data_IF_512605518722
#
_entry.id   IF_512605518722
#
_cell.length_a   1.000
_cell.length_b   1.000
_cell.length_c   1.000
_cell.angle_alpha   90.00
_cell.angle_beta   90.00
_cell.angle_gamma   90.00
#
_symmetry.space_group_name_H-M   'P 1'
#
loop_
_entity.id
_entity.type
_entity.pdbx_description
1 polymer ?
#
# COMPACT_ATOMS: atom_id res chain seq x y z
N UNK A 1 -0.75 -5.63 4.52
CA UNK A 1 -1.23 -4.40 3.54
C UNK A 1 -2.87 -4.57 3.67
N UNK A 2 -3.58 -3.36 3.85
CA UNK A 2 -4.57 -3.13 4.04
C UNK A 2 -4.92 -2.03 3.11
N UNK A 3 -6.01 -1.81 2.87
CA UNK A 3 -6.84 -0.53 1.86
C UNK A 3 -8.38 -0.23 2.60
N UNK A 4 -8.58 1.23 2.65
CA UNK A 4 -9.79 1.82 2.78
C UNK A 4 -10.66 1.01 1.22
N UNK A 5 -9.89 1.16 0.48
CA UNK A 5 -11.37 0.70 -0.73
C UNK A 5 -11.58 -0.53 -1.29
N UNK A 6 -12.55 -0.87 -1.07
CA UNK A 6 -13.01 -1.91 -1.23
C UNK A 6 -12.51 -3.03 -2.87
N UNK A 7 -13.03 -1.75 -3.67
CA UNK A 7 -12.65 -2.10 -4.91
C UNK A 7 -11.03 -2.50 -5.26
N UNK A 8 -10.59 -1.39 -4.70
CA UNK A 8 -8.94 -2.26 -4.94
C UNK A 8 -8.71 -3.28 -4.44
N UNK A 9 -8.99 -3.61 -3.14
CA UNK A 9 -9.04 -4.81 -2.30
C UNK A 9 -9.51 -6.73 -3.15
N UNK A 10 -10.77 -6.15 -3.46
CA UNK A 10 -11.44 -7.07 -4.09
C UNK A 10 -10.37 -7.26 -6.19
N UNK A 11 -9.81 -6.06 -6.31
CA UNK A 11 -9.43 -6.74 -7.62
C UNK A 11 -8.23 -7.16 -7.38
N UNK A 12 -7.32 -7.08 -6.19
CA UNK A 12 -5.90 -7.62 -5.59
C UNK A 12 -6.59 -9.17 -5.73
N UNK A 13 -7.91 -9.08 -4.54
CA UNK A 13 -8.46 -10.71 -4.32
C UNK A 13 -8.07 -11.31 -6.10
N UNK A 14 -9.13 -10.98 -7.23
CA UNK A 14 -8.89 -11.32 -8.12
C UNK A 14 -7.75 -11.65 -8.92
N UNK A 15 -6.55 -10.64 -8.72
CA UNK A 15 -5.85 -10.94 -9.38
C UNK A 15 -4.65 -11.60 -8.81
N UNK A 16 -4.22 -12.51 -7.12
CA UNK A 16 -4.00 -13.58 -6.76
C UNK A 16 -4.83 -14.62 -7.34
N UNK A 17 -6.31 -14.54 -7.33
CA UNK A 17 -6.90 -15.81 -7.11
C UNK A 17 -6.62 -16.28 -9.18
N UNK A 18 -6.38 -15.55 -9.84
CA UNK A 18 -5.66 -15.98 -11.08
C UNK A 18 -4.65 -16.54 -11.32
N UNK A 19 -3.72 -15.84 -10.33
CA UNK A 19 -2.25 -16.45 -10.36
C UNK A 19 -2.24 -17.69 -9.77
N UNK A 20 -2.92 -17.78 -8.55
CA UNK A 20 -3.33 -19.18 -7.87
C UNK A 20 -3.95 -20.29 -8.70
N UNK A 21 -4.53 -19.97 -9.88
CA UNK A 21 -5.56 -20.84 -10.63
C UNK A 21 -6.75 -21.26 -9.99
N UNK A 22 -7.11 -20.30 -9.18
CA UNK A 22 -8.59 -20.62 -7.81
C UNK A 22 -9.74 -20.09 -8.84
N UNK A 23 -10.45 -20.06 -8.15
CA UNK A 23 -11.91 -19.83 -8.95
C UNK A 23 -12.39 -17.98 -8.35
N UNK A 24 -11.82 -17.79 -7.04
CA UNK A 24 -11.98 -17.03 -6.49
C UNK A 24 -10.93 -16.58 -5.82
N UNK A 25 -10.93 -15.06 -5.39
CA UNK A 25 -10.18 -14.77 -4.46
C UNK A 25 -10.84 -14.65 -3.20
N UNK A 26 -10.44 -14.14 -1.67
CA UNK A 26 -10.81 -13.76 -0.66
C UNK A 26 -10.52 -12.29 0.16
N UNK A 27 -11.35 -11.36 -0.01
CA UNK A 27 -11.40 -10.22 0.73
C UNK A 27 -11.36 -10.47 2.57
N UNK A 28 -10.57 -10.51 3.18
CA UNK A 28 -11.40 -9.92 4.49
C UNK A 28 -11.11 -8.54 5.11
N UNK A 29 -12.34 -8.00 6.08
CA UNK A 29 -12.54 -7.30 6.62
C UNK A 29 -12.05 -6.34 7.84
N UNK A 30 -11.95 -5.76 8.24
CA UNK A 30 -11.04 -5.76 9.46
C UNK A 30 -11.90 -4.45 9.87
N UNK A 31 -12.49 -3.93 11.19
CA UNK A 31 -12.74 -2.74 11.70
C UNK A 31 -11.96 -2.16 12.24
N UNK A 32 -11.53 -1.01 12.27
CA UNK A 32 -10.32 -0.15 13.57
C UNK A 32 -10.66 0.72 13.73
N UNK A 33 -10.34 1.55 15.28
CA UNK A 33 -10.86 3.05 15.74
C UNK A 33 -10.76 3.77 15.28
N UNK A 34 -11.60 4.91 15.10
CA UNK A 34 -11.37 6.00 14.52
C UNK A 34 -9.76 6.71 14.75
N UNK A 35 -9.91 6.79 16.39
CA UNK A 35 -8.78 7.49 16.79
C UNK A 35 -6.87 6.38 16.02
N UNK A 36 -7.52 5.67 15.57
CA UNK A 36 -5.91 4.75 15.44
C UNK A 36 -5.63 5.83 14.73
N UNK A 37 -5.10 6.60 13.92
CA UNK A 37 -4.43 7.10 13.22
C UNK A 37 -3.97 8.89 13.96
N UNK A 38 -4.17 8.81 15.15
CA UNK A 38 -3.73 10.18 16.21
C UNK A 38 -3.17 9.40 17.22
N UNK A 39 -3.25 8.09 17.26
CA UNK A 39 -2.68 7.35 18.81
C UNK A 39 -1.22 7.96 19.33
N UNK A 40 -1.53 8.03 19.99
CA UNK A 40 0.09 9.12 20.95
C UNK A 40 1.10 7.74 20.69
N UNK A 41 0.72 6.34 21.72
CA UNK A 41 1.65 5.53 21.69
C UNK A 41 1.83 4.83 20.30
N UNK A 42 1.72 5.24 19.28
CA UNK A 42 1.76 4.47 17.85
C UNK A 42 2.62 5.98 17.01
N UNK A 43 3.41 4.97 16.33
CA UNK A 43 4.49 5.74 15.58
C UNK A 43 4.02 5.56 13.98
N UNK A 44 3.58 7.13 13.83
CA UNK A 44 2.57 6.73 12.63
C UNK A 44 3.30 7.75 11.28
N UNK A 45 3.28 7.09 10.24
CA UNK A 45 3.49 7.66 8.97
C UNK A 45 2.60 7.98 8.11
N UNK A 46 1.90 9.11 7.90
CA UNK A 46 1.28 9.59 6.85
C UNK A 46 1.91 10.42 5.71
N UNK A 47 1.40 9.76 3.76
CA UNK A 47 1.67 10.31 3.19
C UNK A 47 0.74 11.07 2.46
N UNK A 48 0.94 11.93 2.52
CA UNK A 48 -0.80 12.67 1.72
C UNK A 48 -0.87 12.41 0.22
N UNK A 49 0.47 12.12 -0.23
CA UNK A 49 0.52 12.53 -1.62
C UNK A 49 1.89 11.56 -2.37
N UNK A 50 1.75 11.08 -3.65
CA UNK A 50 2.96 10.77 -4.19
C UNK A 50 4.13 11.60 -4.61
N UNK A 51 4.60 12.24 -3.40
CA UNK A 51 5.90 13.67 -3.39
C UNK A 51 7.44 12.55 -3.20
N UNK A 52 8.07 13.51 -3.14
CA UNK A 52 9.56 13.20 -2.89
C UNK A 52 9.54 12.32 -2.13
N UNK A 53 9.17 12.78 -0.75
CA UNK A 53 9.24 12.08 0.71
C UNK A 53 8.60 10.45 0.50
N UNK A 54 7.63 10.37 -0.15
CA UNK A 54 6.79 9.09 -0.36
C UNK A 54 8.02 8.73 -1.37
N UNK A 55 8.46 8.87 -2.59
CA UNK A 55 9.06 8.19 -3.28
C UNK A 55 10.03 7.70 -2.84
N UNK A 56 11.08 8.67 -1.57
CA UNK A 56 12.28 7.99 -0.73
C UNK A 56 11.79 6.78 -0.26
N UNK A 57 10.55 6.76 0.33
CA UNK A 57 10.49 5.87 1.43
C UNK A 57 10.03 4.74 0.46
N UNK A 58 9.18 4.75 -0.69
CA UNK A 58 9.09 3.36 -1.58
C UNK A 58 10.35 2.79 -1.61
N UNK A 59 11.25 3.83 -2.55
CA UNK A 59 12.93 3.31 -3.18
C UNK A 59 13.57 2.65 -1.89
N UNK A 60 13.80 2.88 -1.09
CA UNK A 60 14.59 2.75 0.13
C UNK A 60 14.00 1.12 0.50
N UNK A 61 12.41 1.26 0.70
CA UNK A 61 12.00 -0.61 0.79
C UNK A 61 12.23 -1.12 -0.03
N UNK A 62 12.21 -0.86 -1.20
CA UNK A 62 12.39 -1.38 -3.13
C UNK A 62 13.81 -2.02 -3.04
N UNK A 63 14.87 -0.98 -2.47
CA UNK A 63 16.27 -1.28 -3.14
C UNK A 63 17.18 -1.81 -1.71
N UNK A 64 16.99 -1.46 -0.41
CA UNK A 64 17.65 -2.23 0.95
C UNK A 64 16.90 -3.15 1.04
N UNK A 65 17.65 -4.55 1.11
CA UNK A 65 16.82 -5.50 2.20
C UNK A 65 16.92 -5.54 4.03
N UNK A 66 17.26 -4.79 4.17
CA UNK A 66 18.03 -4.28 5.34
C UNK A 66 17.32 -3.16 5.95
N UNK A 67 16.96 -2.67 5.54
CA UNK A 67 15.81 -0.93 5.49
C UNK A 67 14.91 -1.76 6.32
N UNK A 68 14.88 -1.54 7.60
CA UNK A 68 13.47 -1.55 8.09
C UNK A 68 13.16 0.37 8.95
N UNK A 69 12.40 0.66 8.69
CA UNK A 69 11.59 1.44 9.64
C UNK A 69 11.28 1.24 10.62
N UNK A 70 10.73 2.32 11.78
CA UNK A 70 10.35 2.16 13.14
C UNK A 70 9.25 2.39 13.26
N UNK A 71 8.17 2.77 12.23
CA UNK A 71 7.03 2.77 12.02
C UNK A 71 5.83 2.12 12.76
N UNK A 72 4.70 2.16 13.47
CA UNK A 72 3.96 1.35 13.42
C UNK A 72 2.97 0.99 12.17
N UNK A 73 2.56 2.20 11.53
CA UNK A 73 1.44 2.41 10.81
C UNK A 73 2.01 3.51 9.69
N UNK A 74 1.98 3.12 8.19
CA UNK A 74 2.63 3.56 6.92
C UNK A 74 1.06 3.77 6.50
N UNK A 75 0.84 5.09 6.00
CA UNK A 75 0.02 5.22 5.21
C UNK A 75 0.06 5.84 4.11
N UNK A 76 -0.60 5.66 3.06
CA UNK A 76 -0.46 6.08 1.62
C UNK A 76 -0.79 6.02 0.35
N UNK A 77 -0.43 6.83 -0.65
CA UNK A 77 -0.55 6.10 -2.17
C UNK A 77 0.06 4.87 -2.16
N UNK A 78 -0.98 4.18 -2.94
CA UNK A 78 -0.79 2.72 -3.20
C UNK A 78 0.67 2.56 -4.48
N UNK A 79 1.31 1.88 -4.00
CA UNK A 79 2.12 1.41 -5.52
C UNK A 79 1.75 0.48 -5.90
N UNK A 80 1.34 0.65 -6.79
CA UNK A 80 0.80 -0.22 -8.53
C UNK A 80 1.74 0.01 -9.26
N UNK A 81 1.46 -1.31 -10.29
CA UNK A 81 2.21 -1.45 -11.67
C UNK A 81 2.46 -0.14 -12.48
N UNK A 82 1.89 0.91 -12.52
CA UNK A 82 2.30 1.82 -13.16
C UNK A 82 3.24 2.62 -11.84
N UNK A 83 2.90 2.18 -10.88
CA UNK A 83 4.21 3.40 -10.10
C UNK A 83 5.25 2.25 -10.57
N UNK A 84 5.61 0.90 -10.45
CA UNK A 84 6.59 0.03 -10.44
C UNK A 84 7.27 0.69 -12.16
N UNK A 85 6.55 0.62 -12.99
CA UNK A 85 7.09 1.05 -14.47
C UNK A 85 7.90 2.37 -14.14
N UNK A 86 7.53 3.22 -13.56
CA UNK A 86 8.19 4.82 -13.37
C UNK A 86 9.18 4.71 -12.45
N UNK A 87 8.97 4.02 -11.37
CA UNK A 87 10.31 4.10 -10.60
C UNK A 87 11.57 2.86 -11.24
N UNK A 88 11.59 2.19 -12.21
CA UNK A 88 11.82 1.01 -13.08
C UNK A 88 12.22 1.98 -13.78
N UNK A 89 11.98 3.17 -14.56
CA UNK A 89 12.39 3.51 -15.49
C UNK A 89 13.68 5.00 -14.90
N UNK A 90 13.38 5.67 -13.35
CA UNK A 90 14.07 6.10 -12.65
C UNK A 90 15.46 5.34 -12.37
N UNK A 91 15.33 4.01 -11.86
CA UNK A 91 16.46 3.07 -11.56
C UNK A 91 17.31 2.98 -12.46
N UNK A 92 16.76 2.74 -13.82
CA UNK A 92 17.30 2.34 -15.26
C UNK A 92 17.92 3.83 -16.12
N UNK A 93 17.74 5.01 -15.32
CA UNK A 93 18.26 5.98 -15.64
C UNK A 93 17.31 6.60 -16.67
N UNK A 94 16.18 6.29 -17.58
CA UNK A 94 15.97 6.70 -18.33
C UNK A 94 14.68 7.69 -18.17
N UNK A 95 14.56 8.48 -17.31
CA UNK A 95 13.43 9.24 -16.25
C UNK A 95 14.40 9.73 -15.13
N UNK A 96 14.58 11.15 -15.31
CA UNK A 96 14.84 12.28 -14.21
C UNK A 96 13.58 12.17 -13.19
N UNK A 97 14.11 12.16 -11.51
CA UNK A 97 13.50 12.09 -10.98
C UNK A 97 12.51 13.30 -10.66
N UNK A 98 12.45 14.22 -10.81
CA UNK A 98 11.06 15.24 -11.05
C UNK A 98 10.28 14.97 -12.57
N UNK A 99 10.49 14.21 -13.66
CA UNK A 99 9.60 13.70 -13.94
C UNK A 99 8.99 12.68 -13.78
N UNK A 100 9.42 11.33 -13.07
CA UNK A 100 8.13 10.53 -12.21
C UNK A 100 7.50 11.44 -11.57
N UNK A 101 7.77 12.20 -10.77
CA UNK A 101 6.91 12.85 -9.91
C UNK A 101 5.88 13.20 -10.47
N UNK A 102 6.31 14.39 -11.72
CA UNK A 102 5.06 14.77 -11.95
C UNK A 102 3.93 13.73 -13.09
N UNK A 103 4.85 12.54 -13.35
CA UNK A 103 3.97 11.54 -14.12
C UNK A 103 3.21 10.59 -12.75
N UNK A 104 3.57 10.55 -11.73
CA UNK A 104 3.02 10.15 -10.47
C UNK A 104 1.70 11.06 -9.95
N UNK A 105 2.04 12.33 -10.30
CA UNK A 105 0.53 12.95 -9.87
C UNK A 105 -0.89 12.95 -11.03
N UNK A 106 -0.29 12.55 -11.81
CA UNK A 106 -1.12 12.25 -12.71
C UNK A 106 -2.18 10.78 -12.61
N UNK A 107 -1.57 10.12 -11.49
CA UNK A 107 -2.49 9.26 -11.28
C UNK A 107 -3.34 9.05 -10.11
N UNK A 108 -4.59 8.45 -10.12
CA UNK A 108 -5.26 8.31 -9.28
C UNK A 108 -5.10 7.00 -8.33
N UNK A 109 -4.64 7.07 -7.43
CA UNK A 109 -3.85 5.94 -6.40
C UNK A 109 -4.75 5.59 -5.42
N UNK A 110 -5.20 4.54 -5.21
CA UNK A 110 -5.57 4.30 -4.02
C UNK A 110 -5.03 4.04 -2.64
N UNK A 111 -5.52 4.02 -1.57
CA UNK A 111 -4.93 4.61 -0.38
C UNK A 111 -4.13 3.10 0.32
N UNK A 112 -3.50 3.16 0.85
CA UNK A 112 -2.30 1.81 1.65
C UNK A 112 -2.22 1.96 3.00
N UNK A 113 -2.53 0.96 3.98
CA UNK A 113 -2.34 0.98 4.86
C UNK A 113 -1.67 -0.05 5.53
N UNK A 114 0.00 -0.11 5.99
CA UNK A 114 0.55 -1.19 6.44
C UNK A 114 0.77 -1.45 7.85
N UNK A 115 -0.04 -2.31 9.08
CA UNK A 115 0.27 -2.59 10.24
C UNK A 115 1.62 -2.74 10.28
N UNK A 116 2.67 -2.32 10.17
CA UNK A 116 3.61 -3.37 10.44
C UNK A 116 4.37 -3.85 11.43
N UNK A 117 3.46 -3.27 12.51
CA UNK A 117 4.42 -3.93 14.54
C UNK A 117 2.94 -5.27 14.83
N UNK A 118 3.77 -6.08 15.29
CA UNK A 118 2.49 -6.80 16.08
C UNK A 118 2.00 -5.50 17.57
N UNK A 119 1.96 -4.70 17.64
CA UNK A 119 1.15 -3.32 18.12
C UNK A 119 0.03 -2.94 17.77
N UNK A 120 0.63 -2.32 16.21
CA UNK A 120 -0.48 -1.78 15.71
C UNK A 120 -1.70 -2.99 15.04
N UNK A 121 -0.93 -4.05 14.63
CA UNK A 121 -1.94 -5.14 14.33
C UNK A 121 -3.22 -5.97 15.61
N UNK A 122 -2.92 -5.14 16.99
CA UNK A 122 -3.74 -5.47 17.78
C UNK A 122 -5.40 -4.09 17.68
N UNK A 123 -5.10 -3.78 16.61
CA UNK A 123 -6.12 -3.02 16.72
C UNK A 123 -7.24 -2.97 15.52
N UNK A 124 -6.67 -4.10 14.72
CA UNK A 124 -7.60 -4.51 13.54
C UNK A 124 -8.31 -5.78 14.40
N UNK A 125 -9.98 -5.80 14.45
CA UNK A 125 -10.49 -6.77 14.70
C UNK A 125 -11.77 -6.97 13.65
N UNK A 126 -11.69 -8.29 13.57
CA UNK A 126 -12.00 -9.04 12.33
C UNK A 126 -13.63 -8.84 11.94
N UNK A 127 -14.07 -8.59 11.16
CA UNK A 127 -15.56 -8.02 10.55
C UNK A 127 -16.36 -9.44 9.72
N UNK A 128 -15.55 -9.23 8.68
CA UNK A 128 -15.92 -9.99 7.72
C UNK A 128 -15.38 -10.67 6.82
N UNK A 129 -14.90 -12.34 5.85
CA UNK A 129 -14.55 -12.79 5.05
C UNK A 129 -15.56 -12.84 3.99
N UNK A 130 -15.07 -11.93 2.52
CA UNK A 130 -15.85 -12.06 1.47
C UNK A 130 -15.04 -12.74 0.46
N UNK A 131 -15.68 -13.50 -0.54
CA UNK A 131 -15.58 -14.02 -1.86
C UNK A 131 -15.68 -13.24 -2.87
N UNK A 132 -14.78 -13.30 -3.79
CA UNK A 132 -14.42 -12.75 -4.70
C UNK A 132 -14.21 -13.28 -5.96
N UNK A 133 -15.64 -13.71 -7.31
CA UNK A 133 -15.21 -14.37 -8.39
C UNK A 133 -13.98 -13.97 -9.17
N UNK A 134 -13.60 -14.77 -9.81
CA UNK A 134 -12.75 -14.68 -10.89
C UNK A 134 -13.43 -14.21 -12.49
N UNK A 135 -13.78 -13.39 -13.06
CA UNK A 135 -14.16 -13.26 -14.11
C UNK A 135 -13.04 -13.28 -15.28
#
# INVERSE_FOLDING_TARGET
YTTSSLEQACRWAQIRARQEEVSAGIVTVFDVPEHLFTHPELQIRNFVKADDTWLDFVLANRKDVDFDHEFDLVCGPVANDRVYICLNMLEDGLADRATVIAKLKTYVLADQILFHTAKSLLFLEYASTEEVPCK
#
